data_IF_574692427611
#
_entry.id   IF_574692427611
#
_cell.length_a   1.000
_cell.length_b   1.000
_cell.length_c   1.000
_cell.angle_alpha   90.00
_cell.angle_beta   90.00
_cell.angle_gamma   90.00
#
_symmetry.space_group_name_H-M   'P 1'
#
loop_
_entity.id
_entity.type
_entity.pdbx_description
1 polymer ?
#
# COMPACT_ATOMS: atom_id res chain seq x y z
N UNK A 1 4.96 -21.94 8.44
CA UNK A 1 5.89 -20.94 8.05
C UNK A 1 4.83 -19.87 7.20
N UNK A 2 3.36 -20.33 7.22
CA UNK A 2 2.57 -19.69 6.38
C UNK A 2 2.21 -18.33 7.23
N UNK A 3 2.32 -18.71 8.66
CA UNK A 3 1.74 -17.71 9.45
C UNK A 3 3.22 -15.80 9.32
N UNK A 4 3.91 -16.01 8.53
CA UNK A 4 5.12 -14.97 8.70
C UNK A 4 4.97 -14.58 7.68
N UNK A 5 4.31 -15.56 6.41
CA UNK A 5 3.66 -14.70 5.11
C UNK A 5 2.55 -13.83 5.16
N UNK A 6 1.88 -14.29 6.39
CA UNK A 6 0.57 -13.51 6.39
C UNK A 6 1.03 -12.44 6.82
N UNK A 7 1.51 -11.94 8.12
CA UNK A 7 2.37 -10.88 8.60
C UNK A 7 2.80 -10.02 7.58
N UNK A 8 3.54 -10.81 6.72
CA UNK A 8 4.23 -9.74 5.76
C UNK A 8 3.51 -9.15 5.10
N UNK A 9 2.31 -10.25 4.22
CA UNK A 9 1.16 -9.31 3.54
C UNK A 9 0.48 -8.52 4.01
N UNK A 10 0.17 -8.49 5.22
CA UNK A 10 -0.76 -7.57 6.06
C UNK A 10 -0.05 -6.17 5.84
N UNK A 11 1.56 -6.48 6.18
CA UNK A 11 2.30 -5.27 6.06
C UNK A 11 2.39 -4.59 4.73
N UNK A 12 2.37 -5.27 4.00
CA UNK A 12 2.61 -4.61 2.66
C UNK A 12 1.43 -3.88 1.81
N UNK A 13 0.08 -4.61 2.40
CA UNK A 13 -1.15 -3.81 2.41
C UNK A 13 -1.20 -2.27 3.60
N UNK A 14 -0.64 -2.22 4.45
CA UNK A 14 -0.68 -1.15 5.44
C UNK A 14 0.29 -0.22 4.94
N UNK A 15 1.51 -0.74 4.05
CA UNK A 15 2.69 0.82 3.30
C UNK A 15 2.14 0.82 2.29
N UNK A 16 1.07 -0.36 1.11
CA UNK A 16 0.97 0.45 0.49
C UNK A 16 -0.64 1.42 0.49
N UNK A 17 -1.13 1.39 1.39
CA UNK A 17 -2.82 2.29 1.91
C UNK A 17 -1.45 3.68 2.40
N UNK A 18 -0.60 3.07 2.64
CA UNK A 18 0.02 4.70 3.24
C UNK A 18 0.37 6.22 2.99
N UNK A 19 -0.28 6.61 1.63
CA UNK A 19 -0.09 7.59 1.21
C UNK A 19 -1.79 7.96 1.17
N UNK A 20 -3.36 7.42 1.47
CA UNK A 20 -4.27 7.50 1.54
C UNK A 20 -4.12 8.00 2.93
N UNK A 21 -3.94 7.38 4.11
CA UNK A 21 -3.76 7.54 5.67
C UNK A 21 -3.00 8.43 5.63
N UNK A 22 -1.49 9.03 4.69
CA UNK A 22 -1.29 10.65 4.93
C UNK A 22 -2.06 11.65 4.72
N UNK A 23 -3.11 11.29 3.62
CA UNK A 23 -3.67 12.50 2.97
C UNK A 23 -4.60 12.60 4.37
N UNK A 24 -4.85 12.42 5.00
CA UNK A 24 -5.68 12.14 6.14
C UNK A 24 -4.79 12.94 7.57
N UNK A 25 -3.68 12.78 7.46
CA UNK A 25 -2.79 13.66 8.43
C UNK A 25 -1.90 14.32 8.20
N UNK A 26 -1.87 15.09 6.94
CA UNK A 26 -1.22 16.31 5.95
C UNK A 26 -0.97 17.55 7.23
N UNK A 27 -1.93 17.86 8.11
CA UNK A 27 -1.68 18.81 9.06
C UNK A 27 -0.47 18.54 10.35
N UNK A 28 0.03 17.43 10.00
CA UNK A 28 0.70 17.18 11.33
C UNK A 28 2.18 16.34 10.60
N UNK A 29 2.49 16.18 9.05
CA UNK A 29 3.23 15.33 8.98
C UNK A 29 3.51 16.17 7.28
N UNK A 30 4.77 16.86 6.55
CA UNK A 30 5.15 16.38 5.53
C UNK A 30 5.50 15.69 4.79
N UNK A 31 4.38 15.29 4.05
CA UNK A 31 4.24 14.59 3.27
C UNK A 31 4.54 13.91 1.92
N UNK A 32 5.33 15.04 1.23
CA UNK A 32 5.66 15.59 0.34
C UNK A 32 6.71 13.85 -0.07
N UNK A 33 7.13 13.97 0.77
CA UNK A 33 8.33 12.63 0.48
C UNK A 33 7.48 11.46 0.08
N UNK A 34 6.49 11.11 0.36
CA UNK A 34 5.92 9.88 1.09
C UNK A 34 5.31 9.71 -0.25
N UNK A 35 4.42 10.92 -0.95
CA UNK A 35 3.76 11.17 -2.17
C UNK A 35 4.96 10.78 -3.53
N UNK A 36 6.02 11.53 -3.29
CA UNK A 36 7.14 11.46 -4.49
C UNK A 36 7.89 9.90 -4.22
N UNK A 37 7.49 8.94 -3.49
CA UNK A 37 8.35 7.56 -3.47
C UNK A 37 7.14 6.69 -4.06
N UNK A 38 5.75 7.27 -3.71
CA UNK A 38 4.67 5.77 -3.87
C UNK A 38 4.38 6.29 -5.58
N UNK A 39 4.03 7.86 -6.20
CA UNK A 39 4.07 8.17 -7.40
C UNK A 39 5.40 7.93 -8.85
N UNK A 40 5.56 7.02 -9.60
CA UNK A 40 6.84 6.79 -10.15
C UNK A 40 6.01 7.52 -12.03
N UNK A 41 4.68 7.93 -11.52
CA UNK A 41 4.09 8.62 -13.10
C UNK A 41 4.55 7.73 -14.31
N UNK A 42 4.04 6.58 -14.07
CA UNK A 42 3.65 5.34 -14.77
C UNK A 42 2.46 5.12 -15.33
N UNK A 43 1.58 4.73 -14.64
CA UNK A 43 -0.11 4.33 -14.12
C UNK A 43 -0.14 5.17 -12.97
N UNK A 44 -1.83 5.19 -13.08
CA UNK A 44 -2.67 5.47 -12.17
C UNK A 44 -4.05 4.87 -11.98
N UNK A 45 -5.12 4.63 -10.97
CA UNK A 45 -5.76 3.85 -10.28
C UNK A 45 -6.87 5.00 -9.68
N UNK A 46 -8.18 5.81 -10.45
CA UNK A 46 -9.35 6.31 -9.56
C UNK A 46 -10.22 5.25 -9.22
N UNK A 47 -9.96 5.12 -7.52
CA UNK A 47 -10.79 3.90 -7.05
C UNK A 47 -11.66 4.46 -5.54
N UNK A 48 -13.06 4.41 -5.57
CA UNK A 48 -12.98 5.40 -4.67
C UNK A 48 -13.22 6.88 -4.12
N UNK A 49 -12.66 7.62 -4.94
CA UNK A 49 -12.67 8.61 -4.66
C UNK A 49 -10.90 8.70 -4.72
N UNK A 50 -10.02 7.97 -4.35
CA UNK A 50 -8.53 8.54 -4.13
C UNK A 50 -8.19 7.50 -5.45
N UNK A 51 -6.99 7.92 -5.72
CA UNK A 51 -5.63 7.84 -6.73
C UNK A 51 -4.55 6.89 -6.63
N UNK A 52 -5.09 5.49 -6.38
CA UNK A 52 -3.46 4.64 -6.59
C UNK A 52 -2.83 4.56 -7.57
N UNK A 53 -1.74 4.95 -7.31
CA UNK A 53 -0.08 4.65 -7.78
C UNK A 53 -0.07 3.30 -8.16
N UNK A 54 1.08 2.82 -9.07
CA UNK A 54 1.89 1.75 -9.28
C UNK A 54 2.23 1.05 -7.83
N UNK A 55 3.05 1.76 -6.78
CA UNK A 55 3.78 1.16 -5.91
C UNK A 55 2.31 0.95 -4.92
N UNK A 56 1.61 1.70 -4.38
CA UNK A 56 0.37 1.30 -4.23
C UNK A 56 -0.24 0.13 -4.23
N UNK A 57 -0.69 0.00 -5.65
CA UNK A 57 -1.59 -1.38 -6.03
C UNK A 57 -0.36 -2.21 -5.93
N UNK A 58 1.12 -2.30 -6.48
CA UNK A 58 1.89 -3.40 -6.57
C UNK A 58 1.98 -3.82 -4.77
N UNK A 59 1.97 -2.89 -4.19
CA UNK A 59 2.21 -3.55 -2.83
C UNK A 59 1.09 -4.45 -1.98
N UNK A 60 -0.31 -3.52 -2.56
CA UNK A 60 -1.41 -3.84 -1.68
C UNK A 60 -1.85 -5.15 -2.60
N UNK A 61 -1.51 -5.22 -3.94
CA UNK A 61 -1.39 -6.24 -4.57
C UNK A 61 -0.73 -7.71 -4.03
N UNK A 62 0.62 -7.28 -4.27
CA UNK A 62 1.38 -8.34 -3.46
C UNK A 62 0.96 -8.90 -2.16
N UNK A 63 0.57 -8.13 -1.22
CA UNK A 63 0.10 -8.06 0.12
C UNK A 63 -0.98 -8.72 0.02
N UNK A 64 -1.37 -8.64 -0.43
CA UNK A 64 -3.18 -9.67 -0.61
C UNK A 64 -2.75 -11.12 -0.83
N UNK A 65 -2.02 -11.28 -2.39
CA UNK A 65 -1.72 -12.64 -2.20
C UNK A 65 -0.75 -13.07 -1.24
N UNK A 66 0.16 -12.17 -0.66
CA UNK A 66 1.08 -13.05 0.60
C UNK A 66 0.24 -13.49 1.88
N UNK A 67 -0.81 -12.52 2.16
CA UNK A 67 -2.32 -12.79 2.84
C UNK A 67 -2.46 -14.03 2.69
N UNK A 68 -3.19 -14.41 1.72
CA UNK A 68 -3.95 -15.47 1.78
C UNK A 68 -3.10 -16.63 1.89
N UNK A 69 -2.05 -16.62 1.25
CA UNK A 69 -0.76 -17.87 0.79
C UNK A 69 -0.24 -18.11 1.79
N UNK A 70 -0.27 -17.24 2.65
CA UNK A 70 0.33 -17.36 4.25
C UNK A 70 -0.91 -17.69 5.44
N UNK A 71 -2.17 -17.74 5.43
CA UNK A 71 -3.05 -18.12 5.82
C UNK A 71 -3.35 -19.71 5.62
N UNK A 72 -3.66 -19.82 4.19
CA UNK A 72 -3.72 -21.30 3.78
C UNK A 72 -2.67 -22.36 4.55
N UNK A 73 -1.23 -21.49 4.35
CA UNK A 73 -0.61 -22.40 4.71
C UNK A 73 0.13 -22.86 6.33
#
# INVERSE_FOLDING_TARGET
MGKGLAILGLLLIIVGLLPLWASFITAYVDLSMILGYFDQGIYSLNLAGYVFTEVMLALTGIGVILLIVGAIK
#
